data_IF_435260917457
#
_entry.id   IF_435260917457
#
_cell.length_a   1.000
_cell.length_b   1.000
_cell.length_c   1.000
_cell.angle_alpha   90.00
_cell.angle_beta   90.00
_cell.angle_gamma   90.00
#
_symmetry.space_group_name_H-M   'P 1'
#
loop_
_entity.id
_entity.type
_entity.pdbx_description
1 polymer ?
#
# COMPACT_ATOMS: atom_id res chain seq x y z
N UNK A 1 12.77 6.95 -32.66
CA UNK A 1 11.85 6.31 -33.29
C UNK A 1 11.33 5.37 -32.35
N UNK A 2 10.44 5.85 -31.36
CA UNK A 2 9.65 4.81 -30.03
C UNK A 2 9.01 4.29 -31.18
N UNK A 3 8.85 2.39 -30.54
CA UNK A 3 7.93 1.69 -31.58
C UNK A 3 6.92 1.55 -30.29
N UNK A 4 5.82 1.97 -30.80
CA UNK A 4 4.26 1.55 -29.55
C UNK A 4 3.89 0.67 -29.36
N UNK A 5 4.39 -0.72 -30.06
CA UNK A 5 4.00 -1.92 -30.12
C UNK A 5 4.80 -2.94 -29.07
N UNK A 6 5.88 -2.78 -28.48
CA UNK A 6 7.12 -3.06 -27.24
C UNK A 6 6.54 -2.49 -25.78
N UNK A 7 5.67 -3.24 -24.94
CA UNK A 7 5.71 -3.28 -23.48
C UNK A 7 6.79 -3.05 -23.07
N UNK A 8 7.08 -2.22 -22.24
CA UNK A 8 8.23 -2.54 -21.75
C UNK A 8 8.79 -3.38 -20.72
N UNK A 9 9.64 -4.28 -20.59
CA UNK A 9 10.20 -5.08 -19.80
C UNK A 9 9.62 -4.87 -18.32
N UNK A 10 9.44 -3.59 -17.79
CA UNK A 10 9.02 -3.20 -16.47
C UNK A 10 7.41 -3.91 -16.39
N UNK A 11 6.66 -3.05 -17.56
CA UNK A 11 5.08 -3.17 -17.67
C UNK A 11 5.14 -4.66 -17.80
N UNK A 12 5.51 -5.44 -18.50
CA UNK A 12 5.39 -7.15 -18.28
C UNK A 12 5.82 -7.35 -17.24
N UNK A 13 6.62 -7.18 -16.13
CA UNK A 13 6.26 -7.98 -15.02
C UNK A 13 5.75 -7.27 -14.03
N UNK A 14 5.42 -5.98 -14.25
CA UNK A 14 4.00 -5.31 -13.42
C UNK A 14 2.56 -6.22 -13.69
N UNK A 15 2.63 -6.34 -14.87
CA UNK A 15 0.98 -7.35 -15.37
C UNK A 15 1.70 -8.64 -14.66
N UNK A 16 2.51 -9.60 -14.75
CA UNK A 16 2.06 -10.89 -14.28
C UNK A 16 2.53 -10.75 -12.38
N UNK A 17 3.14 -9.22 -11.84
CA UNK A 17 2.56 -9.63 -10.52
C UNK A 17 1.15 -9.40 -10.32
N UNK A 18 0.27 -8.09 -11.13
CA UNK A 18 -1.32 -7.94 -10.38
C UNK A 18 -1.81 -9.56 -11.16
N UNK A 19 -1.48 -10.18 -11.87
CA UNK A 19 -2.38 -11.38 -12.31
C UNK A 19 -2.25 -12.76 -10.90
N UNK A 20 -0.88 -12.53 -10.71
CA UNK A 20 -0.39 -13.40 -10.09
C UNK A 20 -1.25 -13.05 -8.16
N UNK A 21 -1.29 -11.67 -7.86
CA UNK A 21 -2.34 -11.58 -6.82
C UNK A 21 -3.69 -11.94 -6.73
N UNK A 22 -4.31 -11.36 -8.27
CA UNK A 22 -5.61 -12.02 -8.81
C UNK A 22 -6.10 -13.21 -8.57
N UNK A 23 -4.97 -14.10 -9.12
CA UNK A 23 -5.01 -15.55 -9.06
C UNK A 23 -5.30 -16.26 -7.70
N UNK A 24 -4.03 -15.61 -7.24
CA UNK A 24 -3.98 -15.97 -5.55
C UNK A 24 -5.41 -15.75 -4.92
N UNK A 25 -5.99 -14.45 -4.68
CA UNK A 25 -7.39 -14.28 -4.35
C UNK A 25 -8.29 -14.59 -5.19
N UNK A 26 -8.41 -15.24 -6.03
CA UNK A 26 -9.30 -15.83 -6.57
C UNK A 26 -9.43 -17.48 -5.76
N UNK A 27 -8.17 -17.99 -5.43
CA UNK A 27 -8.10 -19.21 -4.62
C UNK A 27 -8.39 -19.69 -3.57
N UNK A 28 -7.70 -18.14 -3.01
CA UNK A 28 -8.95 -18.31 -1.27
C UNK A 28 -9.84 -17.66 -1.49
N UNK A 29 -10.49 -17.10 -2.20
CA UNK A 29 -12.05 -16.65 -2.09
C UNK A 29 -12.63 -18.13 -2.30
N UNK A 30 -12.12 -18.97 -3.29
CA UNK A 30 -13.16 -20.06 -3.52
C UNK A 30 -12.97 -20.85 -2.15
N UNK A 31 -11.83 -21.06 -1.61
CA UNK A 31 -11.42 -22.06 -0.41
C UNK A 31 -12.26 -20.98 0.54
N UNK A 32 -12.48 -19.88 0.94
CA UNK A 32 -13.28 -19.35 1.55
C UNK A 32 -14.67 -19.61 1.82
N UNK A 33 -15.29 -20.91 1.82
CA UNK A 33 -16.48 -20.43 1.71
C UNK A 33 -17.74 -19.98 2.23
N UNK A 34 -17.00 -18.62 3.01
CA UNK A 34 -18.06 -17.55 3.44
C UNK A 34 -17.19 -16.30 3.22
N UNK A 35 -18.12 -14.85 2.60
CA UNK A 35 -17.69 -13.94 1.98
C UNK A 35 -17.10 -13.12 3.57
N UNK A 36 -15.52 -13.59 4.38
CA UNK A 36 -15.33 -13.07 5.90
C UNK A 36 -15.99 -11.65 5.61
N UNK A 37 -16.15 -11.13 6.37
CA UNK A 37 -16.60 -9.71 6.84
C UNK A 37 -15.43 -9.15 7.32
N UNK A 38 -14.82 -8.11 6.90
CA UNK A 38 -13.54 -7.74 6.85
C UNK A 38 -13.62 -6.70 8.56
N UNK A 39 -13.05 -7.19 9.33
CA UNK A 39 -12.81 -6.05 10.26
C UNK A 39 -11.78 -5.30 10.45
N UNK A 40 -12.00 -4.18 11.28
CA UNK A 40 -11.03 -2.85 11.45
C UNK A 40 -9.90 -3.00 11.51
N UNK A 41 -9.31 -4.29 12.05
CA UNK A 41 -8.07 -4.29 12.15
C UNK A 41 -7.85 -4.68 10.47
N UNK A 42 -8.46 -5.40 9.93
CA UNK A 42 -8.45 -6.34 8.26
C UNK A 42 -7.83 -4.79 7.65
N UNK A 43 -8.38 -3.50 8.07
CA UNK A 43 -8.57 -2.43 7.42
C UNK A 43 -7.26 -1.28 7.87
N UNK A 44 -6.87 -1.61 8.95
CA UNK A 44 -5.56 -0.56 9.15
C UNK A 44 -4.38 -0.17 8.73
N UNK A 45 -4.33 -1.16 8.10
CA UNK A 45 -3.13 -1.19 7.04
C UNK A 45 -3.29 0.01 5.14
N UNK A 46 -4.51 0.24 5.23
CA UNK A 46 -5.10 1.10 4.21
C UNK A 46 -5.01 2.45 4.62
N UNK A 47 -4.01 2.99 3.98
CA UNK A 47 -3.67 4.47 3.95
C UNK A 47 -4.25 5.15 3.03
N UNK A 48 -5.63 6.29 3.53
CA UNK A 48 -6.23 6.93 2.42
C UNK A 48 -6.10 8.06 2.06
N UNK A 49 -5.89 8.36 0.86
CA UNK A 49 -5.55 9.95 0.05
C UNK A 49 -6.85 10.35 -0.49
N UNK A 50 -7.51 11.52 0.23
CA UNK A 50 -8.89 11.69 -0.18
C UNK A 50 -8.83 12.19 -1.44
N UNK A 51 -8.04 13.05 -1.80
CA UNK A 51 -7.66 14.36 -2.53
C UNK A 51 -6.80 13.79 -4.04
N UNK A 52 -6.87 12.62 -4.24
CA UNK A 52 -6.52 11.67 -5.24
C UNK A 52 -7.13 10.32 -5.48
N UNK A 53 -7.95 10.19 -4.39
CA UNK A 53 -9.12 9.32 -4.35
C UNK A 53 -7.88 7.86 -4.69
N UNK A 54 -6.83 7.31 -3.55
CA UNK A 54 -6.33 6.40 -4.02
C UNK A 54 -6.36 5.77 -2.36
N UNK A 55 -5.82 4.47 -2.38
CA UNK A 55 -5.40 3.44 -1.11
C UNK A 55 -3.94 3.02 -1.09
N UNK A 56 -3.47 2.98 -0.23
CA UNK A 56 -1.82 2.70 -0.20
C UNK A 56 -1.59 1.18 1.16
N UNK A 57 -1.65 0.19 0.39
CA UNK A 57 -1.98 -0.51 1.10
C UNK A 57 -0.32 -1.16 1.86
N UNK A 58 0.02 -0.62 3.04
CA UNK A 58 1.26 -0.89 3.56
C UNK A 58 1.84 -1.58 3.92
N UNK A 59 2.79 -2.33 3.34
CA UNK A 59 3.70 -3.55 3.93
C UNK A 59 5.32 -3.40 4.73
N UNK A 60 5.43 -3.87 5.58
CA UNK A 60 6.44 -4.14 6.24
C UNK A 60 7.84 -4.05 5.52
N UNK A 61 9.04 -3.00 5.34
CA UNK A 61 9.96 -3.25 5.10
C UNK A 61 10.01 -3.59 3.42
N UNK A 62 9.02 -3.30 2.67
CA UNK A 62 9.22 -3.08 0.75
C UNK A 62 9.31 -1.29 0.79
N UNK A 63 9.89 -0.69 1.61
CA UNK A 63 9.85 1.12 1.60
C UNK A 63 8.93 1.67 1.91
N UNK A 64 8.46 1.16 2.86
CA UNK A 64 7.22 1.56 3.75
C UNK A 64 7.43 2.66 4.30
N UNK A 65 8.54 3.29 4.50
CA UNK A 65 8.56 4.55 5.74
C UNK A 65 8.64 5.89 3.99
N UNK A 66 9.50 5.57 3.30
CA UNK A 66 9.64 6.18 1.98
C UNK A 66 7.90 6.64 1.65
N UNK A 67 6.73 5.55 1.34
CA UNK A 67 5.82 5.57 1.05
C UNK A 67 4.88 6.40 1.82
N UNK A 68 5.05 6.03 3.00
CA UNK A 68 4.50 7.05 4.24
C UNK A 68 4.53 8.46 4.22
N UNK A 69 5.99 8.83 3.91
CA UNK A 69 6.43 10.58 3.34
C UNK A 69 5.59 10.78 3.01
N UNK A 70 6.03 10.21 1.89
CA UNK A 70 4.94 10.42 0.26
C UNK A 70 3.58 10.55 0.11
N UNK A 71 2.74 9.94 0.92
CA UNK A 71 1.41 10.12 1.42
C UNK A 71 1.31 11.23 2.35
N UNK A 72 1.91 11.75 3.10
CA UNK A 72 1.66 12.73 4.03
C UNK A 72 1.50 14.10 3.07
N UNK A 73 3.22 14.19 2.15
CA UNK A 73 3.23 15.04 1.24
C UNK A 73 1.89 15.92 0.58
N UNK A 74 1.80 14.55 -0.32
CA UNK A 74 0.39 14.24 -1.17
C UNK A 74 -0.54 15.22 -0.48
N UNK A 75 -1.08 14.47 0.95
CA UNK A 75 -1.95 14.68 1.23
C UNK A 75 -2.12 16.23 1.97
N UNK A 76 -1.51 17.18 1.44
CA UNK A 76 -1.36 18.80 1.25
C UNK A 76 -1.52 19.20 2.65
N UNK A 77 -1.63 18.62 3.70
CA UNK A 77 -2.13 19.33 5.09
C UNK A 77 -0.90 19.05 6.16
N UNK A 78 0.31 18.63 6.20
CA UNK A 78 1.53 18.85 6.74
C UNK A 78 2.32 20.44 6.38
N UNK A 79 3.51 20.17 7.38
CA UNK A 79 4.02 21.21 6.91
C UNK A 79 5.31 21.19 5.93
N UNK A 80 5.56 20.06 5.29
CA UNK A 80 6.58 19.12 4.53
C UNK A 80 6.18 19.26 3.43
N UNK A 81 6.90 19.71 2.60
CA UNK A 81 7.10 19.68 0.96
C UNK A 81 7.73 18.41 0.12
N UNK A 82 8.75 18.36 0.97
CA UNK A 82 9.78 17.35 0.10
C UNK A 82 9.81 15.91 0.96
N UNK A 83 9.27 14.70 0.56
CA UNK A 83 9.23 13.80 1.81
C UNK A 83 10.44 13.04 2.53
N UNK A 84 12.05 13.48 1.90
CA UNK A 84 12.97 13.42 2.70
C UNK A 84 13.25 14.21 3.84
N UNK A 85 12.60 15.02 3.75
CA UNK A 85 12.72 16.23 5.29
C UNK A 85 11.67 15.50 6.58
N UNK A 86 10.99 14.65 6.13
CA UNK A 86 10.26 13.92 7.06
C UNK A 86 11.10 12.90 8.16
N UNK A 87 11.45 13.14 9.40
CA UNK A 87 11.79 12.05 9.86
C UNK A 87 11.30 10.63 10.09
N UNK A 88 11.89 9.34 10.15
CA UNK A 88 11.49 8.24 10.16
C UNK A 88 10.43 8.05 11.11
N UNK A 89 10.20 8.37 12.11
CA UNK A 89 9.90 8.14 13.36
C UNK A 89 8.45 9.24 13.15
N UNK A 90 8.27 10.07 12.67
CA UNK A 90 6.91 11.10 12.38
C UNK A 90 6.11 10.61 11.35
N UNK A 91 6.92 9.99 10.57
CA UNK A 91 6.22 8.80 9.31
C UNK A 91 5.52 7.65 9.54
N UNK A 92 5.88 7.27 10.98
CA UNK A 92 5.46 6.35 11.57
C UNK A 92 4.39 6.40 12.26
N UNK A 93 4.16 7.50 12.76
CA UNK A 93 2.76 8.03 13.87
C UNK A 93 1.52 7.63 12.79
N UNK A 94 0.85 7.41 13.82
CA UNK A 94 -0.71 7.06 13.13
C UNK A 94 -1.39 7.84 12.89
N UNK A 95 -1.44 9.32 13.47
CA UNK A 95 -2.34 10.16 13.65
C UNK A 95 -1.91 11.11 12.39
N UNK A 96 -1.07 10.96 11.87
CA UNK A 96 -0.51 11.90 10.49
C UNK A 96 -1.17 11.28 9.15
N UNK A 97 -1.35 10.04 8.99
CA UNK A 97 -2.00 9.59 7.96
C UNK A 97 -3.34 8.64 8.33
N UNK A 98 -4.55 9.02 7.56
CA UNK A 98 -5.85 8.64 8.18
C UNK A 98 -5.87 7.38 7.15
N UNK A 99 -6.31 6.33 7.84
CA UNK A 99 -6.54 4.96 7.45
C UNK A 99 -8.14 4.30 6.96
N UNK A 100 -8.28 3.63 6.42
CA UNK A 100 -9.73 3.04 6.08
C UNK A 100 -10.52 2.52 7.26
N UNK A 101 -9.93 2.22 8.61
CA UNK A 101 -10.65 1.76 9.45
C UNK A 101 -10.92 2.62 10.39
N UNK A 102 -10.93 4.03 9.86
CA UNK A 102 -11.43 5.16 11.08
C UNK A 102 -12.75 5.99 9.74
N UNK A 103 -13.10 5.13 9.05
CA UNK A 103 -14.10 5.52 8.35
C UNK A 103 -15.39 4.46 8.27
N UNK A 104 -16.56 5.19 8.58
CA UNK A 104 -17.88 4.58 8.31
C UNK A 104 -17.86 3.16 7.57
N UNK A 105 -19.23 2.38 7.58
CA UNK A 105 -19.02 1.20 6.95
C UNK A 105 -19.33 1.78 5.55
N UNK A 106 -20.25 2.52 4.94
CA UNK A 106 -20.50 2.78 3.53
C UNK A 106 -19.37 3.98 2.83
N UNK A 107 -18.65 4.51 3.64
CA UNK A 107 -17.39 5.53 3.49
C UNK A 107 -16.34 4.46 3.00
N UNK A 108 -16.27 3.37 3.62
CA UNK A 108 -15.61 2.02 3.37
C UNK A 108 -15.44 1.45 1.83
N UNK A 109 -16.88 1.25 2.18
CA UNK A 109 -17.34 1.00 0.77
C UNK A 109 -17.55 1.38 -0.40
N UNK A 110 -17.80 2.35 -0.43
CA UNK A 110 -17.01 3.90 -1.71
C UNK A 110 -16.12 3.78 -2.05
N UNK A 111 -15.05 3.74 -0.71
CA UNK A 111 -13.18 3.86 -1.41
C UNK A 111 -12.80 2.67 -1.92
N UNK A 112 -13.71 1.39 -1.36
CA UNK A 112 -13.17 0.24 -1.69
C UNK A 112 -13.46 -0.01 -2.91
N UNK A 113 -14.42 0.76 -3.65
CA UNK A 113 -15.31 0.80 -4.90
C UNK A 113 -14.12 1.49 -5.78
N UNK A 114 -14.44 2.90 -5.41
CA UNK A 114 -14.13 4.30 -6.14
C UNK A 114 -12.33 3.99 -6.51
N UNK A 115 -12.02 3.97 -5.45
CA UNK A 115 -9.88 4.37 -5.20
C UNK A 115 -9.48 3.64 -5.85
N UNK A 116 -8.34 4.47 -6.60
CA UNK A 116 -6.75 3.27 -6.96
C UNK A 116 -6.48 2.56 -5.81
N UNK A 117 -6.33 1.60 -5.83
CA UNK A 117 -5.23 0.79 -5.08
C UNK A 117 -4.30 0.42 -5.09
N UNK A 118 -3.63 0.24 -4.74
CA UNK A 118 -1.99 -0.35 -4.66
C UNK A 118 -0.87 -0.68 -3.54
N UNK A 119 -0.07 -1.28 -3.99
CA UNK A 119 0.96 -1.85 -3.09
C UNK A 119 2.31 -2.01 -3.89
N UNK A 120 3.48 -2.02 -2.37
CA UNK A 120 4.88 -2.49 -3.00
C UNK A 120 5.02 -3.77 -2.86
N UNK A 121 6.20 -4.31 -3.41
CA UNK A 121 6.22 -5.86 -2.94
C UNK A 121 7.77 -5.60 -2.97
N UNK A 122 8.43 -6.39 -2.59
CA UNK A 122 10.02 -7.03 -2.88
C UNK A 122 10.40 -7.98 -2.45
N UNK A 123 11.60 -8.61 -2.79
CA UNK A 123 11.88 -10.21 -3.07
C UNK A 123 11.70 -10.31 -1.62
N UNK A 124 11.24 -12.25 -1.13
CA UNK A 124 10.58 -11.91 0.54
C UNK A 124 11.59 -12.64 1.01
N UNK A 125 13.01 -13.07 0.75
CA UNK A 125 14.57 -13.21 1.24
C UNK A 125 14.94 -12.02 1.78
N UNK A 126 15.52 -10.72 0.49
CA UNK A 126 15.48 -9.42 1.00
C UNK A 126 14.61 -9.02 1.98
N UNK A 127 13.29 -9.00 2.02
CA UNK A 127 12.33 -8.33 2.95
C UNK A 127 12.69 -8.87 3.99
N UNK A 128 12.77 -10.22 4.48
CA UNK A 128 13.15 -11.06 5.63
C UNK A 128 14.56 -10.15 6.20
N UNK A 129 15.84 -10.29 5.15
CA UNK A 129 16.95 -10.06 5.87
C UNK A 129 16.66 -8.20 6.17
N UNK A 130 16.04 -7.64 5.25
CA UNK A 130 16.00 -6.18 6.09
C UNK A 130 15.18 -6.33 7.14
N UNK A 131 14.47 -7.28 7.20
CA UNK A 131 13.65 -7.20 9.00
C UNK A 131 14.75 -7.54 9.75
N UNK A 132 15.69 -8.43 9.54
CA UNK A 132 16.36 -8.86 10.89
C UNK A 132 17.20 -7.89 10.92
N UNK A 133 17.69 -7.32 10.15
CA UNK A 133 18.74 -6.16 10.27
C UNK A 133 18.09 -5.37 11.16
N UNK A 134 17.10 -4.73 11.22
CA UNK A 134 16.63 -4.07 11.61
C UNK A 134 16.00 -4.12 13.32
N UNK A 135 15.90 -5.25 13.17
CA UNK A 135 15.25 -5.81 14.71
C UNK A 135 16.44 -6.43 15.71
N UNK A 136 17.59 -7.09 14.60
CA UNK A 136 18.66 -7.57 15.65
C UNK A 136 20.15 -7.50 15.91
N UNK A 137 20.22 -6.28 14.59
CA UNK A 137 21.36 -6.28 14.73
C UNK A 137 21.89 -4.47 14.63
N UNK A 138 20.66 -3.60 14.66
CA UNK A 138 20.53 -2.08 15.47
C UNK A 138 19.96 -1.92 16.75
#
# INVERSE_FOLDING_TARGET
>A
LYNPTQLSNTAILHQIRRDQVTDTCRANSVSSRKRRVLTPNDLKHLVVDEDHEMIYCYVPKVACTNWKRVMMVLTGRGKYSDPMEIPANEAHVSSNLKTLNQYSIPEINHRLKNYMKFLFVREPFERLVSAYRNKFTQ
#
